data_IF_930114864163
#
_entry.id   IF_930114864163
#
_cell.length_a   1.000
_cell.length_b   1.000
_cell.length_c   1.000
_cell.angle_alpha   90.00
_cell.angle_beta   90.00
_cell.angle_gamma   90.00
#
_symmetry.space_group_name_H-M   'P 1'
#
loop_
_entity.id
_entity.type
_entity.pdbx_description
1 polymer ?
#
# COMPACT_ATOMS: atom_id res chain seq x y z
N UNK A 1 15.33 5.34 2.70
CA UNK A 1 16.49 4.54 1.27
C UNK A 1 16.47 5.48 0.42
N UNK A 2 18.18 5.46 -0.14
CA UNK A 2 18.65 5.76 -1.32
C UNK A 2 17.98 5.14 -2.49
N UNK A 3 17.29 5.74 -3.53
CA UNK A 3 16.94 5.52 -4.62
C UNK A 3 18.14 4.43 -5.13
N UNK A 4 17.89 3.35 -5.74
CA UNK A 4 18.87 2.67 -6.74
C UNK A 4 19.37 3.40 -7.36
N UNK A 5 20.43 3.92 -7.98
CA UNK A 5 20.62 4.54 -9.46
C UNK A 5 20.35 3.73 -10.23
N UNK A 6 19.69 4.04 -11.54
CA UNK A 6 19.55 3.15 -12.53
C UNK A 6 20.58 2.67 -13.21
N UNK A 7 20.61 1.64 -14.11
CA UNK A 7 22.04 1.19 -14.94
C UNK A 7 22.03 3.08 -16.06
N UNK A 8 23.50 2.75 -15.97
CA UNK A 8 23.77 4.10 -17.06
C UNK A 8 23.04 4.12 -18.38
N UNK A 9 22.80 2.93 -19.18
CA UNK A 9 21.74 2.91 -20.31
C UNK A 9 20.21 2.84 -19.77
N UNK A 10 19.44 3.04 -18.88
CA UNK A 10 18.24 3.13 -18.87
C UNK A 10 17.28 4.11 -19.64
N UNK A 11 18.03 4.80 -19.37
CA UNK A 11 16.93 6.45 -20.12
C UNK A 11 16.87 5.69 -21.80
N UNK A 12 18.58 5.64 -22.15
CA UNK A 12 17.62 5.07 -23.71
C UNK A 12 16.81 4.04 -24.37
N UNK A 13 16.99 3.10 -22.95
CA UNK A 13 16.10 1.58 -23.19
C UNK A 13 14.78 2.07 -22.77
N UNK A 14 14.51 2.99 -22.01
CA UNK A 14 13.32 3.10 -21.47
C UNK A 14 12.58 4.11 -22.35
N UNK A 15 13.60 5.11 -23.22
CA UNK A 15 12.87 5.73 -24.37
C UNK A 15 12.50 5.06 -25.40
N UNK A 16 13.46 4.08 -26.08
CA UNK A 16 12.86 3.19 -26.60
C UNK A 16 12.04 2.20 -26.41
N UNK A 17 11.69 1.88 -25.58
CA UNK A 17 10.59 1.05 -25.04
C UNK A 17 9.04 1.65 -24.18
N UNK A 18 9.11 3.10 -24.12
CA UNK A 18 8.34 3.78 -23.40
C UNK A 18 6.68 3.34 -24.08
N UNK A 19 6.47 3.40 -25.28
CA UNK A 19 5.23 2.91 -25.01
C UNK A 19 4.97 1.36 -24.76
N UNK A 20 5.29 0.43 -25.04
CA UNK A 20 5.34 -1.00 -24.19
C UNK A 20 5.75 -0.68 -22.52
N UNK A 21 6.04 -0.33 -22.00
CA UNK A 21 6.27 -0.15 -20.68
C UNK A 21 5.55 0.57 -19.94
N UNK A 22 5.04 1.58 -20.89
CA UNK A 22 4.01 2.26 -20.26
C UNK A 22 2.72 1.50 -20.39
N UNK A 23 2.24 1.00 -21.37
CA UNK A 23 1.32 -0.23 -21.58
C UNK A 23 1.55 -0.75 -19.94
N UNK A 24 2.24 -1.94 -20.31
CA UNK A 24 2.59 -3.06 -19.03
C UNK A 24 2.62 -2.09 -17.80
N UNK A 25 3.01 -1.42 -17.62
CA UNK A 25 2.87 -0.58 -15.89
C UNK A 25 1.11 0.43 -15.96
N UNK A 26 1.07 0.69 -16.67
CA UNK A 26 -0.40 1.48 -16.82
C UNK A 26 -1.99 0.35 -16.62
N UNK A 27 -1.31 -1.76 -16.96
CA UNK A 27 -2.66 -2.23 -17.35
C UNK A 27 -2.54 -2.65 -15.62
N UNK A 28 -1.19 -3.01 -15.65
CA UNK A 28 -1.28 -2.86 -13.81
C UNK A 28 -1.67 -2.12 -12.72
N UNK A 29 -1.57 -0.94 -13.35
CA UNK A 29 -2.26 -0.22 -12.65
C UNK A 29 -3.68 0.22 -12.45
N UNK A 30 -4.31 0.14 -13.64
CA UNK A 30 -5.66 0.08 -13.49
C UNK A 30 -6.64 -1.00 -13.41
N UNK A 31 -5.98 -2.11 -13.31
CA UNK A 31 -6.27 -4.01 -12.79
C UNK A 31 -6.05 -3.49 -11.67
N UNK A 32 -5.48 -3.10 -10.69
CA UNK A 32 -5.30 -3.39 -9.23
C UNK A 32 -6.31 -2.25 -8.77
N UNK A 33 -6.58 -0.92 -9.59
CA UNK A 33 -7.66 0.32 -9.27
C UNK A 33 -8.58 -0.51 -8.94
N UNK A 34 -8.93 -1.21 -10.13
CA UNK A 34 -10.62 -1.90 -10.19
C UNK A 34 -10.90 -3.03 -9.37
N UNK A 35 -9.54 -3.90 -8.73
CA UNK A 35 -9.54 -4.78 -7.91
C UNK A 35 -9.87 -4.32 -6.79
N UNK A 36 -9.00 -3.14 -6.20
CA UNK A 36 -9.29 -2.56 -5.00
C UNK A 36 -11.03 -1.98 -4.76
N UNK A 37 -11.58 -1.29 -5.84
CA UNK A 37 -12.65 -1.09 -5.41
C UNK A 37 -14.12 -2.36 -5.49
N UNK A 38 -13.70 -3.24 -6.75
CA UNK A 38 -14.72 -4.95 -6.27
C UNK A 38 -14.45 -5.46 -5.41
N UNK A 39 -13.08 -5.77 -5.50
CA UNK A 39 -12.73 -6.96 -4.04
C UNK A 39 -12.84 -6.32 -2.88
N UNK A 40 -12.64 -5.64 -2.29
CA UNK A 40 -12.62 -4.36 -0.84
C UNK A 40 -13.75 -3.95 -0.82
N UNK A 41 -14.31 -3.05 -1.82
CA UNK A 41 -16.02 -3.16 -1.54
C UNK A 41 -15.74 -1.45 -1.19
N UNK A 42 -14.22 -1.00 -1.79
CA UNK A 42 -14.20 0.84 -1.10
C UNK A 42 -14.26 1.21 -2.16
N UNK A 43 -14.34 2.87 -2.10
CA UNK A 43 -13.63 4.03 -3.34
C UNK A 43 -12.63 4.08 -3.23
N UNK A 44 -11.84 4.57 -4.34
CA UNK A 44 -10.39 4.77 -4.13
C UNK A 44 -9.76 5.76 -2.94
N UNK A 45 -10.68 6.61 -2.47
CA UNK A 45 -10.19 7.46 -1.52
C UNK A 45 -10.70 7.04 -0.50
N UNK A 46 -11.70 6.04 -0.39
CA UNK A 46 -11.67 5.11 1.13
C UNK A 46 -10.04 4.35 1.13
N UNK A 47 -9.76 4.10 -0.09
CA UNK A 47 -8.49 2.92 -0.10
C UNK A 47 -6.99 3.49 0.20
N UNK A 48 -6.98 5.22 0.09
CA UNK A 48 -6.02 5.97 -0.04
C UNK A 48 -5.99 5.97 1.47
N UNK A 49 -6.90 6.28 2.15
CA UNK A 49 -6.95 6.52 4.29
C UNK A 49 -6.64 5.50 4.40
N UNK A 50 -7.18 4.54 4.25
CA UNK A 50 -7.34 3.32 4.40
C UNK A 50 -5.41 2.33 4.78
N UNK A 51 -4.94 2.60 3.23
CA UNK A 51 -3.06 2.34 3.43
C UNK A 51 -2.58 3.45 4.29
N UNK A 52 -3.36 4.92 4.29
CA UNK A 52 -2.36 6.02 4.93
C UNK A 52 -2.03 5.40 6.53
N UNK A 53 -3.54 4.98 6.75
CA UNK A 53 -3.60 4.92 8.56
C UNK A 53 -2.90 3.44 8.62
N UNK A 54 -2.76 2.41 7.77
CA UNK A 54 -1.76 1.36 7.95
C UNK A 54 -0.33 1.84 8.31
N UNK A 55 0.01 2.78 7.34
CA UNK A 55 1.73 2.98 7.22
C UNK A 55 1.70 3.83 8.85
N UNK A 56 0.86 4.56 8.72
CA UNK A 56 0.87 5.58 10.24
C UNK A 56 0.98 4.89 11.38
N UNK A 57 0.03 3.63 11.21
CA UNK A 57 0.13 3.01 12.54
C UNK A 57 1.51 2.01 12.81
N UNK A 58 2.39 2.11 11.99
CA UNK A 58 3.85 1.54 11.69
C UNK A 58 4.38 2.28 12.07
N UNK A 59 4.78 3.45 11.59
CA UNK A 59 5.45 4.30 10.97
C UNK A 59 6.83 4.49 11.99
N UNK A 60 6.08 4.62 13.34
CA UNK A 60 7.10 5.06 14.54
C UNK A 60 8.07 3.90 15.14
N UNK A 61 7.78 2.31 14.46
CA UNK A 61 8.28 1.17 14.31
C UNK A 61 9.46 0.90 13.26
N UNK A 62 9.17 1.97 12.19
CA UNK A 62 10.12 1.91 10.74
C UNK A 62 10.98 3.12 10.28
N UNK A 63 11.50 3.54 11.20
CA UNK A 63 13.09 5.02 11.16
C UNK A 63 13.64 4.51 9.88
N UNK A 64 13.94 5.49 9.36
CA UNK A 64 14.85 5.55 7.77
C UNK A 64 16.69 4.29 8.63
N UNK A 65 16.57 2.94 8.17
CA UNK A 65 17.52 2.22 8.12
C UNK A 65 17.19 1.33 8.96
N UNK A 66 15.68 1.28 9.65
CA UNK A 66 14.78 -0.42 10.11
C UNK A 66 15.22 -1.16 9.06
N UNK A 67 15.48 -2.36 9.67
CA UNK A 67 15.74 -4.12 9.05
C UNK A 67 13.98 -4.24 9.22
N UNK A 68 13.40 -4.09 7.71
CA UNK A 68 12.19 -5.08 8.04
C UNK A 68 11.74 -6.25 8.41
N UNK A 69 12.21 -7.18 8.96
CA UNK A 69 12.74 -7.91 9.84
C UNK A 69 12.10 -8.03 11.12
N UNK A 70 13.43 -6.92 11.70
CA UNK A 70 13.09 -6.50 13.56
C UNK A 70 12.29 -6.16 14.21
N UNK A 71 11.10 -5.73 13.17
CA UNK A 71 9.37 -5.28 14.01
C UNK A 71 8.77 -6.08 13.82
N UNK A 72 8.89 -7.78 13.15
CA UNK A 72 8.20 -8.73 13.66
C UNK A 72 8.87 -9.55 14.85
N UNK A 73 8.06 -10.53 15.48
CA UNK A 73 8.83 -11.54 16.25
C UNK A 73 9.23 -12.89 15.72
N UNK A 74 9.60 -13.92 16.04
CA UNK A 74 9.81 -15.01 15.30
C UNK A 74 9.41 -16.15 14.51
N UNK A 75 7.96 -15.64 15.11
CA UNK A 75 6.77 -15.71 14.48
C UNK A 75 6.62 -15.48 13.29
N UNK A 76 7.00 -14.45 13.00
CA UNK A 76 6.85 -13.34 11.26
C UNK A 76 5.44 -12.48 11.97
N UNK A 77 5.40 -12.49 12.98
CA UNK A 77 3.66 -11.69 13.58
C UNK A 77 4.54 -10.24 13.64
N UNK A 78 3.36 -9.01 13.22
CA UNK A 78 3.29 -7.63 13.96
C UNK A 78 3.16 -7.79 15.72
N UNK A 79 4.12 -7.75 16.80
CA UNK A 79 3.19 -7.42 17.78
C UNK A 79 2.17 -6.93 18.01
N UNK A 80 1.53 -6.48 19.07
CA UNK A 80 0.15 -5.68 19.70
C UNK A 80 0.56 -4.06 19.96
N UNK A 81 1.54 -4.69 20.80
CA UNK A 81 2.29 -2.77 21.40
C UNK A 81 2.89 -2.62 20.18
N UNK A 82 3.13 -2.63 18.93
CA UNK A 82 3.97 -1.88 17.48
C UNK A 82 2.57 -1.50 17.04
N UNK A 83 1.73 -1.05 17.24
CA UNK A 83 0.70 -0.80 16.37
C UNK A 83 0.25 0.36 17.39
N UNK A 84 0.43 1.61 16.82
CA UNK A 84 0.25 3.03 17.51
C UNK A 84 -1.15 3.15 16.76
N UNK A 85 -2.05 3.76 17.07
CA UNK A 85 -3.61 4.18 16.83
C UNK A 85 -3.32 5.58 16.55
N UNK A 86 -4.05 6.03 15.67
CA UNK A 86 -3.67 7.70 14.91
C UNK A 86 -5.27 8.23 15.59
N UNK A 87 -4.61 9.65 15.21
CA UNK A 87 -5.86 10.23 16.02
C UNK A 87 -6.63 11.20 14.29
N UNK A 88 -7.45 11.34 14.66
CA UNK A 88 -8.71 12.04 13.17
C UNK A 88 -8.12 13.10 12.58
N UNK A 89 -7.35 13.87 13.40
CA UNK A 89 -6.39 15.32 13.24
C UNK A 89 -5.25 14.89 12.43
N UNK A 90 -4.60 14.04 12.85
CA UNK A 90 -3.30 13.50 12.15
C UNK A 90 -3.56 13.12 11.23
N UNK A 91 -4.33 12.12 10.90
CA UNK A 91 -4.95 11.57 9.68
C UNK A 91 -5.38 12.20 8.72
N UNK A 92 -6.16 13.52 8.70
CA UNK A 92 -6.64 13.93 8.09
C UNK A 92 -5.90 15.21 7.22
N UNK A 93 -4.43 15.75 8.36
CA UNK A 93 -3.48 16.17 7.86
C UNK A 93 -2.54 15.53 6.69
N UNK A 94 -2.28 14.33 7.26
CA UNK A 94 -1.30 13.55 6.39
C UNK A 94 -1.78 13.12 4.99
N UNK A 95 -3.51 12.91 5.23
CA UNK A 95 -4.05 12.78 3.79
C UNK A 95 -4.70 13.75 2.95
N UNK A 96 -3.85 15.27 3.45
CA UNK A 96 -4.65 16.22 2.60
C UNK A 96 -6.10 16.27 2.18
N UNK A 97 -6.82 15.92 3.24
CA UNK A 97 -8.51 15.69 3.26
C UNK A 97 -9.38 16.15 4.23
N UNK A 98 -10.61 16.59 3.79
CA UNK A 98 -11.50 17.48 5.28
C UNK A 98 -11.78 16.63 5.90
N UNK A 99 -11.33 16.80 7.12
CA UNK A 99 -11.46 16.37 8.51
C UNK A 99 -13.09 15.51 8.64
N UNK A 100 -13.86 16.04 8.03
CA UNK A 100 -14.95 15.46 8.05
C UNK A 100 -15.35 14.36 7.14
N UNK A 101 -14.65 14.87 5.71
CA UNK A 101 -14.68 13.41 4.78
C UNK A 101 -13.77 12.27 5.07
N UNK A 102 -12.53 12.30 5.94
CA UNK A 102 -11.89 11.35 6.52
C UNK A 102 -12.94 10.61 7.54
N UNK A 103 -13.52 11.18 8.41
CA UNK A 103 -14.14 10.56 9.26
C UNK A 103 -15.63 9.70 8.79
N UNK A 104 -16.37 10.57 7.63
CA UNK A 104 -16.98 9.75 7.03
C UNK A 104 -16.57 8.56 6.25
N UNK A 105 -15.30 8.18 6.10
CA UNK A 105 -14.79 7.22 5.34
C UNK A 105 -13.98 6.30 6.08
N UNK A 106 -13.60 6.44 7.51
CA UNK A 106 -13.13 5.47 8.65
C UNK A 106 -14.72 4.89 8.95
N UNK A 107 -15.53 5.83 9.02
CA UNK A 107 -16.91 4.97 9.82
C UNK A 107 -17.66 4.00 8.93
N UNK A 108 -17.00 4.08 7.40
CA UNK A 108 -17.62 3.26 6.65
C UNK A 108 -16.33 2.20 6.82
N UNK A 109 -15.08 2.30 6.46
CA UNK A 109 -13.94 1.33 6.31
C UNK A 109 -14.70 0.35 7.84
N UNK A 110 -14.56 0.80 9.16
CA UNK A 110 -15.21 0.25 10.15
C UNK A 110 -16.38 -0.48 10.33
N UNK A 111 -17.64 -0.11 9.23
CA UNK A 111 -18.79 -0.84 9.19
C UNK A 111 -18.52 -1.88 8.04
N UNK A 112 -17.34 -2.14 7.54
CA UNK A 112 -16.47 -3.31 6.95
C UNK A 112 -15.57 -4.03 7.62
N UNK A 113 -15.50 -3.75 9.04
CA UNK A 113 -14.10 -4.64 9.58
C UNK A 113 -13.14 -4.56 9.06
N UNK A 114 -12.75 -3.39 8.38
CA UNK A 114 -11.06 -3.13 7.87
C UNK A 114 -10.79 -2.49 8.99
N UNK A 115 -11.23 -1.51 9.83
CA UNK A 115 -10.26 -0.62 10.90
C UNK A 115 -11.39 -0.69 12.04
N UNK A 116 -10.61 -0.15 13.30
CA UNK A 116 -11.39 -0.07 14.93
C UNK A 116 -11.49 1.30 15.51
N UNK A 117 -11.74 1.68 16.18
CA UNK A 117 -12.02 2.68 17.15
C UNK A 117 -11.61 2.76 18.22
N UNK A 118 -10.38 3.28 18.73
CA UNK A 118 -9.82 3.00 20.28
C UNK A 118 -11.11 3.23 20.99
N UNK A 119 -11.05 3.15 22.33
CA UNK A 119 -11.44 3.28 23.54
C UNK A 119 -11.11 4.92 23.59
N UNK A 120 -9.96 5.21 23.80
CA UNK A 120 -10.04 6.89 23.77
C UNK A 120 -9.79 7.78 22.06
N UNK A 121 -11.01 7.14 21.11
CA UNK A 121 -11.36 7.31 20.00
C UNK A 121 -10.06 7.53 18.99
N UNK A 122 -9.13 7.13 18.74
CA UNK A 122 -7.95 7.03 17.87
C UNK A 122 -8.96 5.48 16.90
N UNK A 123 -7.84 5.83 15.83
CA UNK A 123 -8.08 4.67 14.95
C UNK A 123 -6.92 3.61 14.82
N UNK A 124 -7.46 2.22 14.29
CA UNK A 124 -6.11 1.53 13.38
C UNK A 124 -6.97 0.42 12.91
N UNK A 125 -5.99 -0.19 11.61
CA UNK A 125 -6.34 -1.57 11.30
C UNK A 125 -6.93 -2.84 11.57
N UNK A 126 -7.51 -3.01 11.64
CA UNK A 126 -7.76 -4.26 11.87
C UNK A 126 -6.43 -5.30 11.69
N UNK A 127 -6.30 -6.53 12.43
CA UNK A 127 -5.47 -7.54 12.41
C UNK A 127 -5.34 -8.05 11.51
N UNK A 128 -4.77 -8.56 10.30
CA UNK A 128 -4.66 -9.18 9.17
C UNK A 128 -5.11 -10.84 9.36
N UNK A 129 -4.74 -11.36 10.48
CA UNK A 129 -5.31 -12.70 10.62
C UNK A 129 -6.89 -12.64 10.89
N UNK A 130 -7.40 -11.52 11.03
CA UNK A 130 -9.14 -11.20 11.15
C UNK A 130 -9.63 -11.14 10.01
N UNK A 131 -9.00 -10.38 8.93
CA UNK A 131 -9.54 -10.00 7.85
C UNK A 131 -8.88 -10.93 6.23
N UNK A 132 -8.93 -12.30 6.17
CA UNK A 132 -8.32 -13.29 5.66
C UNK A 132 -9.15 -12.84 4.23
N UNK A 133 -10.05 -11.52 3.69
CA UNK A 133 -10.30 -11.17 2.38
C UNK A 133 -8.66 -9.75 2.13
N UNK A 134 -8.46 -9.40 3.02
CA UNK A 134 -7.67 -8.17 2.94
C UNK A 134 -6.14 -9.09 3.02
N UNK A 135 -6.15 -10.10 3.82
CA UNK A 135 -4.94 -11.17 3.18
C UNK A 135 -4.44 -11.82 1.91
N UNK A 136 -5.95 -11.98 1.41
CA UNK A 136 -5.90 -12.87 0.16
C UNK A 136 -5.50 -11.66 -1.38
N UNK A 137 -6.26 -10.45 -1.16
CA UNK A 137 -6.25 -9.34 -1.45
C UNK A 137 -4.53 -9.09 -1.96
N UNK A 138 -4.30 -8.65 -0.89
CA UNK A 138 -2.93 -8.36 -0.49
C UNK A 138 -1.87 -9.71 -1.19
N UNK A 139 -1.82 -10.76 -1.32
CA UNK A 139 -1.05 -11.73 -1.48
C UNK A 139 -1.26 -11.87 -3.16
N UNK A 140 -2.20 -11.94 -3.56
CA UNK A 140 -2.39 -11.63 -4.99
C UNK A 140 -1.97 -10.69 -5.87
N UNK A 141 -2.19 -8.96 -4.61
CA UNK A 141 -1.63 -7.95 -5.51
C UNK A 141 -0.03 -7.78 -5.89
N UNK A 142 0.61 -8.23 -4.36
CA UNK A 142 2.27 -8.96 -4.45
C UNK A 142 3.05 -10.24 -5.52
N UNK A 143 1.64 -10.71 -5.93
CA UNK A 143 2.34 -11.76 -6.90
C UNK A 143 1.97 -11.61 -8.65
N UNK A 144 1.09 -10.36 -8.70
CA UNK A 144 0.76 -9.37 -9.87
C UNK A 144 1.84 -8.50 -9.78
N UNK A 145 2.19 -7.54 -9.02
CA UNK A 145 3.25 -6.63 -8.75
C UNK A 145 4.52 -7.13 -9.29
N UNK A 146 5.03 -8.46 -9.24
CA UNK A 146 5.98 -8.96 -9.19
C UNK A 146 5.97 -9.66 -10.73
N UNK A 147 5.12 -9.88 -11.34
CA UNK A 147 5.22 -10.64 -12.36
C UNK A 147 5.22 -9.51 -13.38
N UNK A 148 4.69 -8.53 -13.14
CA UNK A 148 4.58 -6.92 -13.86
C UNK A 148 5.98 -6.60 -14.12
N UNK A 149 6.46 -6.64 -12.61
CA UNK A 149 7.59 -6.39 -12.62
C UNK A 149 8.88 -7.04 -13.62
N UNK A 150 9.00 -8.11 -13.74
CA UNK A 150 9.42 -9.65 -14.85
C UNK A 150 8.86 -8.52 -16.17
N UNK A 151 7.54 -8.36 -16.16
CA UNK A 151 7.23 -7.83 -17.56
C UNK A 151 8.22 -6.83 -18.17
N UNK A 152 7.79 -5.96 -17.40
CA UNK A 152 8.82 -4.52 -17.17
C UNK A 152 10.17 -4.52 -17.98
N UNK A 153 11.01 -5.50 -17.10
CA UNK A 153 12.05 -5.61 -16.94
C UNK A 153 12.90 -6.37 -18.61
N UNK A 154 11.84 -7.70 -18.91
CA UNK A 154 12.08 -8.17 -20.17
C UNK A 154 11.61 -7.15 -21.70
N UNK A 155 10.53 -6.15 -21.24
CA UNK A 155 10.38 -5.18 -22.38
C UNK A 155 11.30 -4.28 -22.43
N UNK A 156 12.28 -3.59 -21.53
CA UNK A 156 13.73 -3.05 -21.32
C UNK A 156 14.83 -3.97 -21.79
N UNK A 157 14.96 -5.03 -21.45
CA UNK A 157 16.13 -5.89 -22.16
C UNK A 157 15.67 -6.11 -23.44
N UNK A 158 14.51 -6.12 -23.97
CA UNK A 158 14.68 -6.60 -25.42
C UNK A 158 14.64 -5.72 -26.57
N UNK A 159 14.60 -4.39 -25.92
CA UNK A 159 14.67 -3.21 -26.76
C UNK A 159 16.00 -2.29 -26.93
N UNK A 160 17.37 -3.14 -25.91
CA UNK A 160 18.28 -2.94 -26.43
C UNK A 160 19.17 -2.82 -27.44
N UNK A 161 19.84 -1.72 -28.04
CA UNK A 161 20.59 -1.59 -29.23
C UNK A 161 21.41 -2.93 -29.46
#
# INVERSE_FOLDING_TARGET
MARPAPPEDFEARFDHAFAMVAFVANRYLVSHMRRVMVELGVDLESAFIYGTLGMLNIAAEMPPGTAPSSILEESGQLPEDRVHPVRLSDLSQVAGLPRETVRRKLEKLRSLGKIERTADGAWQVCRVEADSVSRAFTRETVVRLLATAQEVNRVLDATAP
#
